data_IF_311854185107
#
_entry.id   IF_311854185107
#
_cell.length_a   1.000
_cell.length_b   1.000
_cell.length_c   1.000
_cell.angle_alpha   90.00
_cell.angle_beta   90.00
_cell.angle_gamma   90.00
#
_symmetry.space_group_name_H-M   'P 1'
#
loop_
_entity.id
_entity.type
_entity.pdbx_description
1 polymer ?
#
# COMPACT_ATOMS: atom_id res chain seq x y z
N UNK A 1 2.81 0.22 34.45
CA UNK A 1 4.03 1.76 34.29
C UNK A 1 3.59 1.40 32.82
N UNK A 2 5.04 0.59 32.27
CA UNK A 2 5.32 0.59 30.79
C UNK A 2 4.85 -0.12 30.44
N UNK A 3 4.06 -1.20 30.76
CA UNK A 3 3.05 -2.10 30.16
C UNK A 3 2.27 -1.53 29.35
N UNK A 4 1.48 -0.48 30.53
CA UNK A 4 0.16 0.50 29.84
C UNK A 4 0.58 1.87 29.12
N UNK A 5 1.98 2.04 29.05
CA UNK A 5 2.52 2.68 28.19
C UNK A 5 2.40 2.58 27.19
N UNK A 6 2.94 1.02 26.42
CA UNK A 6 3.47 0.33 25.58
C UNK A 6 1.57 0.23 25.03
N UNK A 7 0.78 -0.67 25.68
CA UNK A 7 -0.62 -0.54 25.15
C UNK A 7 -1.18 0.29 23.97
N UNK A 8 -1.10 1.63 25.12
CA UNK A 8 -1.68 2.86 25.05
C UNK A 8 -1.20 3.70 23.65
N UNK A 9 0.35 3.16 23.18
CA UNK A 9 1.25 3.63 22.13
C UNK A 9 0.81 2.46 21.21
N UNK A 10 0.59 0.79 21.48
CA UNK A 10 0.26 0.34 20.36
C UNK A 10 -1.30 0.45 19.47
N UNK A 11 -2.03 1.28 20.34
CA UNK A 11 -3.35 1.63 19.69
C UNK A 11 -3.79 2.44 19.18
N UNK A 12 -2.42 4.02 19.73
CA UNK A 12 -2.22 5.08 18.27
C UNK A 12 -1.42 4.91 17.38
N UNK A 13 -0.08 3.64 17.38
CA UNK A 13 0.15 3.05 16.39
C UNK A 13 -0.66 2.44 15.03
N UNK A 14 -1.52 1.40 15.66
CA UNK A 14 -2.39 0.72 15.17
C UNK A 14 -3.54 1.54 14.10
N UNK A 15 -3.95 2.91 15.05
CA UNK A 15 -4.89 3.86 14.37
C UNK A 15 -3.75 4.42 13.16
N UNK A 16 -2.69 5.29 13.16
CA UNK A 16 -1.85 5.66 12.61
C UNK A 16 -1.40 4.99 11.18
N UNK A 17 -1.37 3.57 11.65
CA UNK A 17 -1.19 2.63 10.66
C UNK A 17 -2.37 2.44 9.89
N UNK A 18 -3.42 2.44 10.27
CA UNK A 18 -4.48 2.20 9.63
C UNK A 18 -5.08 3.91 8.85
N UNK A 19 -4.92 5.04 9.46
CA UNK A 19 -4.90 5.86 9.00
C UNK A 19 -3.84 6.01 7.69
N UNK A 20 -2.85 5.79 7.96
CA UNK A 20 -1.85 5.97 6.18
C UNK A 20 -2.08 4.52 5.39
N UNK A 21 -2.77 3.46 5.82
CA UNK A 21 -3.46 2.54 4.74
C UNK A 21 -4.88 3.33 3.96
N UNK A 22 -5.33 3.97 4.44
CA UNK A 22 -6.57 5.02 4.44
C UNK A 22 -5.50 6.30 2.95
N UNK A 23 -4.95 6.66 3.36
CA UNK A 23 -3.92 7.57 2.41
C UNK A 23 -3.55 6.90 1.57
N UNK A 24 -2.30 5.64 1.66
CA UNK A 24 -2.26 5.00 0.06
C UNK A 24 -3.66 5.01 -0.18
N UNK A 25 -4.98 4.18 0.02
CA UNK A 25 -5.85 3.81 -0.51
C UNK A 25 -6.49 4.91 -1.42
N UNK A 26 -6.22 6.66 -1.06
CA UNK A 26 -6.58 7.31 -0.94
C UNK A 26 -6.18 7.77 -2.79
N UNK A 27 -4.71 7.58 -2.42
CA UNK A 27 -3.59 7.88 -3.73
C UNK A 27 -3.87 7.38 -4.56
N UNK A 28 -4.13 5.76 -4.37
CA UNK A 28 -4.04 5.12 -5.44
C UNK A 28 -5.45 4.79 -6.28
N UNK A 29 -6.33 5.86 -5.57
CA UNK A 29 -8.13 5.95 -6.38
C UNK A 29 -7.53 7.56 -7.09
N UNK A 30 -7.13 8.03 -6.57
CA UNK A 30 -6.53 9.35 -7.90
C UNK A 30 -6.05 8.94 -8.72
N UNK A 31 -5.10 8.05 -8.79
CA UNK A 31 -4.31 7.43 -10.20
C UNK A 31 -5.06 6.60 -11.00
N UNK A 32 -6.22 5.99 -10.76
CA UNK A 32 -7.44 5.48 -11.77
C UNK A 32 -7.88 6.34 -12.62
N UNK A 33 -8.09 7.64 -11.61
CA UNK A 33 -9.34 8.79 -12.93
C UNK A 33 -9.10 8.83 -14.25
N UNK A 34 -7.28 8.95 -14.27
CA UNK A 34 -6.49 9.20 -14.98
C UNK A 34 -6.34 8.19 -16.22
N UNK A 35 -6.54 7.06 -15.89
CA UNK A 35 -6.04 5.54 -16.36
C UNK A 35 -7.59 5.15 -17.18
N UNK A 36 -8.58 5.75 -16.19
CA UNK A 36 -10.18 5.61 -17.10
C UNK A 36 -10.16 6.40 -18.87
N UNK A 37 -9.50 7.32 -18.63
CA UNK A 37 -9.39 8.08 -20.53
C UNK A 37 -8.68 7.83 -21.28
N UNK A 38 -7.55 7.10 -20.76
CA UNK A 38 -6.32 6.04 -21.78
C UNK A 38 -6.90 4.66 -22.05
N UNK A 39 -7.66 3.99 -21.36
CA UNK A 39 -8.42 2.91 -21.62
C UNK A 39 -9.75 3.28 -22.43
N UNK A 40 -10.45 4.21 -22.65
CA UNK A 40 -11.59 4.61 -23.20
C UNK A 40 -10.71 4.63 -24.81
N UNK A 41 -9.52 5.63 -25.21
CA UNK A 41 -8.83 5.90 -26.17
C UNK A 41 -8.45 4.49 -26.62
N UNK A 42 -7.76 3.31 -26.29
CA UNK A 42 -7.59 2.17 -26.75
C UNK A 42 -8.16 1.56 -26.88
N UNK A 43 -9.77 1.94 -26.53
CA UNK A 43 -10.90 1.02 -26.76
C UNK A 43 -11.32 1.07 -28.28
N UNK A 44 -11.44 2.47 -28.68
CA UNK A 44 -11.56 3.08 -29.92
C UNK A 44 -10.82 2.34 -30.79
N UNK A 45 -9.51 2.29 -30.59
CA UNK A 45 -8.37 1.65 -31.54
C UNK A 45 -8.77 0.19 -31.21
N UNK A 46 -9.31 -0.45 -30.82
CA UNK A 46 -9.42 -2.13 -31.04
C UNK A 46 -8.67 -2.85 -30.01
N UNK A 47 -7.99 -2.29 -28.55
CA UNK A 47 -6.89 -2.65 -28.28
C UNK A 47 -7.61 -3.85 -27.13
N UNK A 48 -6.60 -4.66 -26.48
CA UNK A 48 -7.27 -5.96 -25.71
C UNK A 48 -7.52 -5.27 -24.09
N UNK A 49 -8.45 -5.31 -23.47
CA UNK A 49 -8.88 -4.94 -22.14
C UNK A 49 -7.42 -5.76 -20.93
N UNK A 50 -7.37 -7.19 -21.90
CA UNK A 50 -6.57 -8.21 -20.43
C UNK A 50 -4.82 -7.32 -20.43
N UNK A 51 -4.49 -6.44 -21.52
CA UNK A 51 -3.14 -6.19 -21.42
C UNK A 51 -2.64 -5.05 -20.09
N UNK A 52 -3.97 -4.32 -19.77
CA UNK A 52 -3.69 -3.36 -19.13
C UNK A 52 -3.89 -3.48 -17.34
N UNK A 53 -4.50 -4.58 -17.16
CA UNK A 53 -4.94 -5.50 -16.12
C UNK A 53 -3.55 -6.07 -15.61
N UNK A 54 -3.02 -6.68 -16.37
CA UNK A 54 -1.86 -7.04 -16.01
C UNK A 54 -0.42 -6.20 -15.46
N UNK A 55 -0.66 -5.21 -16.09
CA UNK A 55 0.50 -3.97 -16.22
C UNK A 55 0.26 -3.31 -15.02
N UNK A 56 -0.90 -2.98 -14.44
CA UNK A 56 -1.52 -2.81 -13.09
C UNK A 56 -1.44 -3.27 -12.05
N UNK A 57 -1.45 -4.57 -12.13
CA UNK A 57 -0.58 -5.49 -10.73
C UNK A 57 0.83 -5.68 -10.50
N UNK A 58 1.63 -5.64 -11.96
CA UNK A 58 3.25 -4.78 -11.80
C UNK A 58 3.37 -4.15 -10.83
N UNK A 59 2.56 -2.97 -10.73
CA UNK A 59 3.53 -1.53 -10.52
C UNK A 59 2.03 -1.70 -9.07
N UNK A 60 1.18 -2.45 -8.99
CA UNK A 60 1.41 -2.53 -7.27
C UNK A 60 2.04 -3.17 -6.70
N UNK A 61 2.26 -4.64 -6.81
CA UNK A 61 3.64 -5.20 -6.65
C UNK A 61 5.14 -4.30 -6.63
N UNK A 62 5.57 -3.54 -7.35
CA UNK A 62 6.51 -2.86 -7.28
C UNK A 62 6.17 -1.79 -5.91
N UNK A 63 5.39 -0.68 -5.99
CA UNK A 63 4.80 -0.01 -5.05
C UNK A 63 4.99 -0.44 -3.82
N UNK A 64 4.42 -1.67 -3.58
CA UNK A 64 4.08 -3.02 -2.28
C UNK A 64 5.24 -3.04 -1.91
N UNK A 65 6.57 -3.52 -3.17
CA UNK A 65 7.57 -3.77 -2.34
C UNK A 65 8.41 -2.69 -1.93
N UNK A 66 8.20 -1.26 -2.60
CA UNK A 66 9.18 -0.36 -2.11
C UNK A 66 8.72 0.21 -1.00
N UNK A 67 7.36 0.33 -0.53
CA UNK A 67 6.56 0.53 0.36
C UNK A 67 6.66 -0.31 1.66
N UNK A 68 7.19 -1.51 1.18
CA UNK A 68 7.55 -2.63 2.72
C UNK A 68 9.07 -2.34 2.88
N UNK A 69 9.84 -2.25 1.58
CA UNK A 69 11.51 -1.62 2.21
C UNK A 69 11.42 -0.64 2.52
N UNK A 70 10.65 0.19 2.62
CA UNK A 70 10.81 1.86 3.55
C UNK A 70 10.31 1.56 5.33
N UNK A 71 9.38 1.21 5.22
CA UNK A 71 8.82 0.19 6.68
C UNK A 71 9.69 -0.52 6.93
N UNK A 72 10.56 -1.73 6.42
CA UNK A 72 11.79 -2.53 6.97
C UNK A 72 12.73 -1.46 7.94
N UNK A 73 13.27 -0.94 6.26
CA UNK A 73 14.38 0.47 6.64
C UNK A 73 13.91 0.79 7.84
N UNK A 74 12.48 1.44 8.17
CA UNK A 74 12.34 2.25 9.11
C UNK A 74 11.98 1.56 10.37
N UNK A 75 11.97 0.26 10.69
CA UNK A 75 11.78 -0.85 11.82
C UNK A 75 13.44 -0.94 12.44
N UNK A 76 13.88 -0.98 11.39
CA UNK A 76 15.07 -1.67 11.70
C UNK A 76 16.07 -0.12 12.14
N UNK A 77 15.93 0.51 11.47
CA UNK A 77 16.29 2.07 12.08
C UNK A 77 16.20 2.40 13.37
N UNK A 78 14.61 2.06 13.53
CA UNK A 78 14.34 2.67 15.28
C UNK A 78 14.50 1.70 16.03
N UNK A 79 14.39 -0.14 15.70
CA UNK A 79 14.96 -0.80 16.74
C UNK A 79 16.30 -0.77 17.17
N UNK A 80 17.31 -0.01 16.37
CA UNK A 80 18.95 0.39 16.09
C UNK A 80 18.85 1.24 16.87
N UNK A 81 18.58 2.15 16.93
CA UNK A 81 18.09 3.61 17.30
C UNK A 81 18.05 3.12 19.21
N UNK A 82 16.79 2.60 19.15
CA UNK A 82 16.29 1.97 20.37
C UNK A 82 17.01 1.40 21.35
N UNK A 83 18.03 0.19 20.39
CA UNK A 83 18.98 -0.83 21.03
C UNK A 83 20.22 -0.01 21.26
N UNK A 84 20.57 0.68 21.26
CA UNK A 84 21.87 1.20 21.24
C UNK A 84 21.59 2.04 22.29
N UNK A 85 20.47 3.16 21.71
CA UNK A 85 20.52 4.24 23.35
C UNK A 85 19.78 4.45 24.03
N UNK A 86 19.10 3.57 23.94
CA UNK A 86 17.92 3.39 25.46
C UNK A 86 18.06 1.70 26.31
N UNK A 87 18.65 1.03 25.64
CA UNK A 87 18.47 0.15 25.77
C UNK A 87 20.12 -0.66 26.25
N UNK A 88 20.87 -0.40 25.86
CA UNK A 88 22.55 -0.60 25.54
C UNK A 88 22.84 -1.96 25.38
N UNK A 89 21.94 -2.76 24.46
CA UNK A 89 22.39 -3.85 23.63
C UNK A 89 22.83 -3.82 22.68
N UNK A 90 23.56 -5.12 22.11
CA UNK A 90 24.15 -5.49 20.76
C UNK A 90 22.69 -5.44 19.85
N UNK A 91 22.55 -4.58 19.02
CA UNK A 91 21.47 -4.80 17.67
C UNK A 91 22.27 -5.88 16.54
N UNK A 92 21.45 -7.18 16.30
CA UNK A 92 21.36 -7.89 15.02
C UNK A 92 20.41 -7.55 14.04
N UNK A 93 20.66 -6.98 12.70
CA UNK A 93 19.40 -7.00 12.18
C UNK A 93 19.46 -7.89 11.47
N UNK A 94 17.82 -8.45 11.79
CA UNK A 94 17.50 -9.58 11.54
C UNK A 94 17.08 -9.66 9.99
N UNK A 95 17.73 -10.63 8.98
CA UNK A 95 17.05 -10.80 7.29
C UNK A 95 15.45 -10.64 7.48
N UNK A 96 14.84 -11.57 8.79
CA UNK A 96 13.29 -11.54 8.54
C UNK A 96 12.38 -10.15 8.70
N UNK A 97 13.64 -9.11 9.59
CA UNK A 97 12.22 -7.57 9.20
C UNK A 97 12.39 -7.27 8.16
N UNK A 98 13.38 -7.47 6.74
CA UNK A 98 13.21 -7.16 5.20
C UNK A 98 11.76 -8.41 5.01
N UNK A 99 12.50 -9.50 5.23
CA UNK A 99 11.40 -10.14 4.03
C UNK A 99 9.94 -9.79 4.60
N UNK A 100 9.29 -9.65 5.56
CA UNK A 100 8.33 -9.70 6.90
C UNK A 100 7.92 -8.46 6.43
N UNK A 101 8.21 -7.31 6.26
CA UNK A 101 8.39 -5.56 5.99
C UNK A 101 7.99 -5.33 4.42
N UNK A 102 8.44 -6.04 3.45
CA UNK A 102 8.28 -6.38 2.02
C UNK A 102 6.88 -7.28 1.77
N UNK A 103 6.74 -8.56 2.36
CA UNK A 103 5.64 -9.28 2.18
C UNK A 103 4.78 -8.68 2.69
N UNK A 104 4.42 -7.76 3.89
CA UNK A 104 3.59 -6.97 4.24
C UNK A 104 3.01 -5.87 3.44
N UNK A 105 4.20 -5.00 3.40
CA UNK A 105 4.07 -4.20 2.38
C UNK A 105 3.24 -4.37 0.76
N UNK A 106 3.85 -5.32 0.18
CA UNK A 106 2.94 -6.01 -1.06
C UNK A 106 1.31 -6.38 -1.05
N UNK A 107 1.68 -7.47 -0.03
CA UNK A 107 0.03 -7.66 0.72
C UNK A 107 -0.90 -6.67 1.00
N UNK A 108 0.04 -5.37 1.60
CA UNK A 108 -1.19 -4.29 2.06
C UNK A 108 -1.86 -3.60 0.55
N UNK A 109 -0.59 -3.52 -0.18
CA UNK A 109 -0.77 -2.72 -1.23
C UNK A 109 -1.63 -3.81 -2.45
N UNK A 110 -1.58 -4.46 -2.60
CA UNK A 110 -2.75 -5.96 -3.23
C UNK A 110 -3.48 -5.87 -3.02
N UNK A 111 -3.93 -6.05 -1.49
CA UNK A 111 -5.12 -5.90 -1.38
C UNK A 111 -5.78 -4.87 -1.31
N UNK A 112 -5.21 -3.30 -1.19
CA UNK A 112 -5.85 -2.25 -1.17
C UNK A 112 -6.31 -1.95 -2.49
N UNK A 113 -5.71 -2.33 -3.33
CA UNK A 113 -5.70 -1.99 -4.64
C UNK A 113 -7.04 -3.19 -5.37
N UNK A 114 -7.31 -4.43 -4.88
CA UNK A 114 -8.03 -5.38 -5.65
C UNK A 114 -9.37 -5.12 -4.47
N UNK A 115 -9.63 -4.57 -3.56
CA UNK A 115 -10.42 -3.65 -3.12
C UNK A 115 -10.89 -2.73 -4.27
N UNK A 116 -10.28 -1.57 -4.62
CA UNK A 116 -10.40 -0.81 -5.21
C UNK A 116 -10.72 -1.36 -6.93
N UNK A 117 -10.05 -2.22 -7.53
CA UNK A 117 -11.06 -2.93 -8.26
C UNK A 117 -12.18 -3.53 -9.04
N UNK A 118 -12.62 -4.25 -7.37
CA UNK A 118 -13.99 -4.81 -7.12
C UNK A 118 -15.11 -3.86 -6.78
N UNK A 119 -14.74 -2.24 -6.30
CA UNK A 119 -15.30 -1.22 -6.45
C UNK A 119 -15.52 -0.31 -7.42
N UNK A 120 -14.52 -0.31 -8.15
CA UNK A 120 -15.01 0.00 -10.19
C UNK A 120 -15.70 -0.69 -10.82
N UNK A 121 -15.28 -1.89 -10.73
CA UNK A 121 -16.44 -3.41 -11.36
C UNK A 121 -17.56 -3.07 -10.82
N UNK A 122 -18.06 -2.34 -10.04
CA UNK A 122 -19.25 -2.63 -9.30
C UNK A 122 -20.36 -1.39 -9.71
N UNK A 123 -19.74 0.39 -10.55
CA UNK A 123 -19.79 1.26 -11.04
C UNK A 123 -20.54 0.72 -12.43
N UNK A 124 -21.89 0.92 -12.40
CA UNK A 124 -22.34 0.57 -14.01
C UNK A 124 -22.00 1.61 -14.74
N UNK A 125 -21.54 1.15 -16.35
CA UNK A 125 -20.72 1.91 -17.05
C UNK A 125 -21.94 3.34 -17.88
N UNK A 126 -23.12 3.75 -17.12
CA UNK A 126 -24.10 4.54 -17.38
C UNK A 126 -24.04 5.89 -17.16
N UNK A 127 -22.81 6.04 -15.92
CA UNK A 127 -22.48 7.17 -15.34
C UNK A 127 -21.58 8.34 -16.36
N UNK A 128 -20.67 7.76 -16.98
CA UNK A 128 -20.15 8.78 -17.85
C UNK A 128 -20.59 8.94 -18.91
N UNK A 129 -22.04 8.95 -19.45
CA UNK A 129 -22.42 9.59 -20.70
C UNK A 129 -23.63 10.30 -20.59
N UNK A 130 -23.67 10.60 -19.05
CA UNK A 130 -24.84 11.54 -18.55
C UNK A 130 -24.55 12.56 -17.57
N UNK A 131 -23.56 13.36 -17.52
CA UNK A 131 -22.68 14.26 -17.40
C UNK A 131 -22.86 15.23 -18.46
N UNK A 132 -24.31 16.03 -18.32
CA UNK A 132 -24.14 17.54 -18.42
C UNK A 132 -23.60 18.29 -17.35
#
# INVERSE_FOLDING_TARGET
>A
IIEQISQTISVVFLFTLLGGGVVLYAAMLATQDERAREAAIMRTLGADSAYLRRLHRGEFIVIGALSGLFAAAGATLLGRLLAVHVLEISYRPGILIWLVGVLCGVGLVVAAGWLNTRKLAKLPPMGILRGE
#
